data_IF_269057136291
#
_entry.id   IF_269057136291
#
_cell.length_a   1.000
_cell.length_b   1.000
_cell.length_c   1.000
_cell.angle_alpha   90.00
_cell.angle_beta   90.00
_cell.angle_gamma   90.00
#
_symmetry.space_group_name_H-M   'P 1'
#
loop_
_entity.id
_entity.type
_entity.pdbx_description
1 polymer ?
#
# COMPACT_ATOMS: atom_id res chain seq x y z
N UNK A 1 7.85 18.26 14.31
CA UNK A 1 8.90 16.91 13.64
C UNK A 1 9.42 17.36 13.07
N UNK A 2 10.36 18.27 13.36
CA UNK A 2 12.02 18.11 13.04
C UNK A 2 12.35 20.06 13.54
N UNK A 3 12.31 20.45 14.59
CA UNK A 3 12.72 21.42 15.47
C UNK A 3 12.34 21.44 17.00
N UNK A 4 13.44 21.90 17.75
CA UNK A 4 13.91 21.36 18.97
C UNK A 4 14.69 20.44 19.54
N UNK A 5 15.87 19.92 19.20
CA UNK A 5 16.92 18.97 20.27
C UNK A 5 16.07 17.37 21.02
N UNK A 6 15.03 16.71 20.06
CA UNK A 6 14.76 15.19 20.85
C UNK A 6 14.12 14.43 19.67
N UNK A 7 14.46 13.53 19.72
CA UNK A 7 14.65 11.95 19.14
C UNK A 7 14.86 11.66 17.50
N UNK A 8 16.11 11.69 17.21
CA UNK A 8 16.12 10.95 15.86
C UNK A 8 15.97 10.00 15.79
N UNK A 9 14.61 9.31 15.67
CA UNK A 9 14.06 7.96 15.43
C UNK A 9 14.66 7.48 14.08
N UNK A 10 14.24 8.51 13.38
CA UNK A 10 14.79 7.84 11.87
C UNK A 10 16.22 8.88 11.30
N UNK A 11 16.58 8.81 10.10
CA UNK A 11 17.79 9.48 9.54
C UNK A 11 16.92 10.24 8.80
N UNK A 12 17.74 11.60 9.08
CA UNK A 12 17.19 13.14 8.16
C UNK A 12 17.20 12.91 6.83
N UNK A 13 18.38 12.26 6.35
CA UNK A 13 19.38 12.64 4.88
C UNK A 13 20.27 11.65 4.76
N UNK A 14 20.63 10.91 3.78
CA UNK A 14 21.39 9.90 2.88
C UNK A 14 20.42 8.31 3.08
N UNK A 15 21.27 7.80 2.16
CA UNK A 15 20.46 6.19 1.94
C UNK A 15 21.40 4.98 2.96
N UNK A 16 22.52 5.35 3.63
CA UNK A 16 23.40 4.78 4.51
C UNK A 16 23.88 5.39 5.32
N UNK A 17 24.42 4.74 6.45
CA UNK A 17 24.62 5.08 7.60
C UNK A 17 26.34 5.65 7.41
N UNK A 18 27.38 6.77 8.07
CA UNK A 18 28.26 7.22 8.12
C UNK A 18 29.42 5.98 8.11
N UNK A 19 28.88 4.94 8.78
CA UNK A 19 29.75 3.92 8.82
C UNK A 19 29.23 2.50 7.95
N UNK A 20 29.01 2.32 6.57
CA UNK A 20 28.35 1.69 5.78
C UNK A 20 29.50 0.64 5.59
N UNK A 21 30.60 1.25 5.20
CA UNK A 21 31.53 0.76 4.78
C UNK A 21 32.01 -0.38 5.52
N UNK A 22 32.11 0.08 7.19
CA UNK A 22 32.94 -1.16 7.99
C UNK A 22 31.18 -2.45 8.57
N UNK A 23 30.40 -2.32 7.69
CA UNK A 23 29.18 -2.95 8.17
C UNK A 23 29.17 -4.03 7.35
N UNK A 24 28.85 -5.59 8.29
CA UNK A 24 28.62 -6.98 7.41
C UNK A 24 27.18 -6.32 6.48
N UNK A 25 27.70 -7.67 5.75
CA UNK A 25 27.20 -7.76 4.51
C UNK A 25 25.33 -7.83 4.89
N UNK A 26 24.71 -8.09 6.12
CA UNK A 26 23.48 -8.36 6.80
C UNK A 26 23.04 -7.07 7.08
N UNK A 27 24.27 -6.26 8.22
CA UNK A 27 23.98 -4.99 8.85
C UNK A 27 24.05 -3.43 7.58
N UNK A 28 24.36 -3.92 5.95
CA UNK A 28 24.24 -3.21 4.78
C UNK A 28 22.83 -3.05 4.92
N UNK A 29 22.18 -4.07 4.48
CA UNK A 29 21.01 -4.54 4.06
C UNK A 29 19.83 -3.68 5.35
N UNK A 30 19.82 -4.21 6.07
CA UNK A 30 19.46 -3.67 7.40
C UNK A 30 19.10 -2.05 7.74
N UNK A 31 20.49 -1.40 7.49
CA UNK A 31 20.68 -0.27 7.34
C UNK A 31 20.11 0.75 6.55
N UNK A 32 20.03 0.45 5.07
CA UNK A 32 19.13 0.49 4.11
C UNK A 32 17.98 1.17 4.38
N UNK A 33 17.20 -0.45 4.93
CA UNK A 33 15.69 -0.64 4.81
C UNK A 33 15.11 0.35 6.03
N UNK A 34 16.32 0.63 7.19
CA UNK A 34 15.75 1.55 8.38
C UNK A 34 16.11 2.61 7.29
N UNK A 35 16.66 3.56 6.85
CA UNK A 35 16.83 4.99 5.90
C UNK A 35 15.53 5.21 5.00
N UNK A 36 15.07 3.43 4.25
CA UNK A 36 13.77 3.48 3.59
C UNK A 36 12.58 3.83 4.18
N UNK A 37 12.48 3.68 5.72
CA UNK A 37 11.08 3.27 6.62
C UNK A 37 10.49 4.86 6.88
N UNK A 38 10.96 5.65 6.88
CA UNK A 38 10.43 6.84 7.07
C UNK A 38 9.96 7.79 6.15
N UNK A 39 10.81 7.16 4.57
CA UNK A 39 10.05 8.09 3.23
C UNK A 39 8.92 7.34 2.96
N UNK A 40 9.01 5.87 2.78
CA UNK A 40 7.79 4.90 2.17
C UNK A 40 6.76 5.37 3.30
N UNK A 41 7.33 5.16 4.35
CA UNK A 41 5.61 5.39 5.55
C UNK A 41 4.90 6.74 4.79
N UNK A 42 5.80 7.73 4.95
CA UNK A 42 5.18 8.92 4.46
C UNK A 42 4.18 8.84 3.19
N UNK A 43 5.19 8.39 2.07
CA UNK A 43 4.49 8.32 0.95
C UNK A 43 3.19 7.34 1.08
N UNK A 44 3.16 6.06 2.04
CA UNK A 44 1.89 5.70 2.09
C UNK A 44 0.83 6.19 2.53
N UNK A 45 1.30 6.24 3.84
CA UNK A 45 0.40 7.61 4.58
C UNK A 45 -0.13 8.94 3.21
N UNK A 46 0.18 9.44 2.96
CA UNK A 46 -0.46 10.26 1.56
C UNK A 46 -1.15 10.10 0.53
N UNK A 47 -0.79 8.49 0.52
CA UNK A 47 -1.88 8.08 -0.50
C UNK A 47 -2.80 7.22 -0.04
N UNK A 48 -3.25 6.87 1.47
CA UNK A 48 -3.73 5.92 2.20
C UNK A 48 -5.21 6.55 1.87
N UNK A 49 -6.26 7.79 2.46
CA UNK A 49 -7.05 8.53 1.91
C UNK A 49 -7.41 7.79 0.70
N UNK A 50 -7.26 8.25 -0.36
CA UNK A 50 -7.59 7.71 -1.99
C UNK A 50 -7.41 6.65 -2.22
N UNK A 51 -6.43 5.52 -1.53
CA UNK A 51 -6.35 4.52 -2.08
C UNK A 51 -7.74 3.66 -1.33
N UNK A 52 -8.02 4.11 0.22
CA UNK A 52 -9.27 3.67 0.73
C UNK A 52 -10.54 4.10 0.29
N UNK A 53 -10.79 5.56 -0.33
CA UNK A 53 -11.91 5.80 -1.01
C UNK A 53 -12.35 4.77 -2.16
N UNK A 54 -10.99 4.84 -2.66
CA UNK A 54 -11.13 4.16 -4.51
C UNK A 54 -11.54 2.46 -4.02
N UNK A 55 -11.08 2.00 -2.92
CA UNK A 55 -11.28 0.57 -2.85
C UNK A 55 -13.27 0.83 -2.47
N UNK A 56 -13.47 1.40 -1.34
CA UNK A 56 -14.49 1.66 -0.68
C UNK A 56 -15.69 1.55 -2.04
N UNK A 57 -15.20 2.74 -2.97
CA UNK A 57 -16.22 2.89 -3.92
C UNK A 57 -16.65 1.36 -5.00
N UNK A 58 -15.33 1.01 -5.50
CA UNK A 58 -15.44 0.05 -6.21
C UNK A 58 -16.00 -1.54 -5.45
N UNK A 59 -15.86 -1.26 -4.01
CA UNK A 59 -16.52 -2.60 -3.64
C UNK A 59 -17.92 -2.37 -3.74
N UNK A 60 -18.63 -1.43 -3.47
CA UNK A 60 -19.87 -0.35 -3.58
C UNK A 60 -20.50 -0.25 -4.92
N UNK A 61 -20.08 -0.40 -5.66
CA UNK A 61 -20.07 -0.79 -7.24
C UNK A 61 -20.22 -1.91 -7.52
N UNK A 62 -19.25 -2.85 -7.36
CA UNK A 62 -19.42 -4.35 -7.18
C UNK A 62 -20.42 -5.31 -6.38
N UNK A 63 -21.20 -4.34 -5.17
CA UNK A 63 -22.15 -5.36 -4.28
C UNK A 63 -23.48 -5.01 -5.58
N UNK A 64 -23.58 -4.15 -6.26
CA UNK A 64 -24.67 -3.47 -7.03
C UNK A 64 -25.38 -4.82 -7.65
N UNK A 65 -24.34 -5.24 -8.32
CA UNK A 65 -24.16 -6.01 -9.59
C UNK A 65 -25.27 -7.29 -9.47
N UNK A 66 -26.21 -7.23 -10.86
CA UNK A 66 -26.63 -8.62 -10.58
C UNK A 66 -26.17 -10.19 -10.48
N UNK A 67 -24.77 -10.18 -10.84
CA UNK A 67 -24.53 -11.49 -10.56
C UNK A 67 -24.05 -12.03 -8.72
N UNK A 68 -24.27 -10.98 -7.84
CA UNK A 68 -24.07 -10.60 -6.54
C UNK A 68 -25.68 -11.07 -6.24
N UNK A 69 -26.75 -10.24 -6.81
CA UNK A 69 -27.91 -10.86 -6.68
C UNK A 69 -28.36 -12.72 -6.98
N UNK A 70 -28.11 -12.78 -7.58
CA UNK A 70 -28.18 -14.12 -8.53
C UNK A 70 -26.98 -15.15 -7.06
N UNK A 71 -26.40 -14.84 -7.03
CA UNK A 71 -25.37 -15.49 -6.15
C UNK A 71 -26.37 -15.93 -4.99
N UNK A 72 -26.69 -14.82 -4.09
CA UNK A 72 -27.24 -14.78 -3.27
C UNK A 72 -28.81 -15.27 -3.10
N UNK A 73 -29.39 -15.62 -4.42
CA UNK A 73 -30.47 -15.95 -4.38
C UNK A 73 -30.23 -17.62 -4.54
N UNK A 74 -28.92 -18.19 -5.30
CA UNK A 74 -28.35 -19.34 -5.45
C UNK A 74 -28.17 -19.93 -3.95
N UNK A 75 -28.10 -19.32 -2.56
CA UNK A 75 -27.88 -19.33 -1.44
C UNK A 75 -26.56 -19.25 -0.94
N UNK A 76 -25.57 -18.60 -1.62
CA UNK A 76 -24.37 -18.44 -1.34
C UNK A 76 -24.44 -17.54 0.30
N UNK A 77 -23.51 -18.19 1.45
CA UNK A 77 -23.42 -17.20 2.36
C UNK A 77 -22.58 -15.95 1.83
N UNK A 78 -23.48 -15.07 2.82
CA UNK A 78 -22.46 -13.75 3.11
C UNK A 78 -20.89 -13.18 2.48
N UNK A 79 -20.23 -13.81 3.53
CA UNK A 79 -18.99 -14.27 3.60
C UNK A 79 -18.31 -14.61 2.05
N UNK A 80 -19.02 -15.69 1.68
CA UNK A 80 -18.51 -16.63 0.34
C UNK A 80 -19.03 -15.77 -0.97
N UNK A 81 -19.84 -14.83 -0.73
CA UNK A 81 -20.08 -14.14 -1.96
C UNK A 81 -19.18 -12.48 -2.11
N UNK A 82 -18.81 -12.12 -0.84
CA UNK A 82 -18.15 -10.93 -0.57
C UNK A 82 -16.57 -11.31 -0.37
N UNK A 83 -15.98 -11.75 -0.53
CA UNK A 83 -14.37 -12.62 -0.69
C UNK A 83 -14.31 -13.26 -1.87
N UNK A 84 -15.78 -13.71 -2.47
CA UNK A 84 -15.04 -15.07 -3.27
C UNK A 84 -16.00 -14.13 -5.16
N UNK A 85 -16.44 -13.42 -4.61
CA UNK A 85 -17.06 -13.04 -5.73
C UNK A 85 -16.56 -11.24 -5.82
N UNK A 86 -17.12 -10.56 -4.73
CA UNK A 86 -17.06 -9.02 -4.65
C UNK A 86 -15.75 -8.68 -4.52
N UNK A 87 -15.12 -8.82 -3.19
CA UNK A 87 -13.88 -8.60 -3.24
C UNK A 87 -12.75 -8.57 -4.47
N UNK A 88 -12.74 -10.06 -4.88
CA UNK A 88 -11.90 -10.52 -6.20
C UNK A 88 -12.39 -9.40 -7.36
N UNK A 89 -13.15 -8.87 -7.72
CA UNK A 89 -13.81 -8.31 -8.72
C UNK A 89 -13.47 -6.61 -8.62
N UNK A 90 -14.19 -6.09 -7.39
CA UNK A 90 -13.11 -4.96 -7.11
C UNK A 90 -11.79 -4.28 -6.83
N UNK A 91 -11.14 -5.30 -6.30
CA UNK A 91 -9.65 -5.11 -6.65
C UNK A 91 -9.05 -5.23 -7.80
N UNK A 92 -9.61 -5.48 -8.66
CA UNK A 92 -9.32 -5.70 -10.40
C UNK A 92 -9.04 -4.14 -10.97
N UNK A 93 -9.95 -3.36 -10.19
CA UNK A 93 -9.93 -2.05 -10.27
C UNK A 93 -8.93 -0.74 -9.83
N UNK A 94 -8.36 -1.39 -8.73
CA UNK A 94 -7.00 -1.36 -7.29
C UNK A 94 -6.11 -1.56 -8.49
N UNK A 95 -5.94 -3.06 -8.77
CA UNK A 95 -4.96 -3.09 -9.37
C UNK A 95 -4.29 -2.54 -10.61
N UNK A 96 -5.57 -2.70 -11.85
CA UNK A 96 -5.27 -2.16 -12.95
C UNK A 96 -4.67 -0.29 -12.76
N UNK A 97 -4.15 0.56 -11.47
CA UNK A 97 -3.58 1.62 -11.55
C UNK A 97 -2.22 1.05 -11.61
N UNK A 98 -1.74 -0.35 -10.93
CA UNK A 98 -0.55 -0.42 -10.61
C UNK A 98 0.56 -0.15 -12.08
N UNK A 99 0.70 -0.57 -13.07
CA UNK A 99 1.10 0.06 -14.30
C UNK A 99 1.60 1.38 -14.27
N UNK A 100 0.34 2.26 -14.12
CA UNK A 100 0.64 3.46 -14.11
C UNK A 100 1.30 4.31 -13.33
N UNK A 101 1.33 3.83 -11.70
CA UNK A 101 2.22 4.43 -10.52
C UNK A 101 3.35 3.63 -11.02
N UNK A 102 3.76 2.16 -11.40
CA UNK A 102 4.80 1.93 -11.54
C UNK A 102 5.59 2.59 -12.73
N UNK A 103 4.85 3.31 -13.78
CA UNK A 103 6.34 3.80 -14.62
C UNK A 103 6.59 5.20 -13.70
N UNK A 104 5.21 5.90 -13.60
CA UNK A 104 5.36 7.39 -12.14
C UNK A 104 6.86 6.79 -11.62
N UNK A 105 7.09 5.95 -10.93
CA UNK A 105 7.99 6.05 -10.25
C UNK A 105 9.80 5.65 -11.16
N UNK A 106 9.43 5.31 -12.25
CA UNK A 106 10.91 4.91 -13.10
C UNK A 106 11.10 6.47 -13.95
N UNK A 107 9.88 7.11 -14.08
CA UNK A 107 9.97 8.22 -15.47
C UNK A 107 9.50 9.61 -14.56
N UNK A 108 8.88 9.83 -13.75
CA UNK A 108 9.03 10.96 -13.20
C UNK A 108 10.32 11.00 -11.78
#
# INVERSE_FOLDING_TARGET
FAGCSYFDWFPLRGLTSNNFDELSTTGKVLDYFWHLVLPITALVIGNFATMTLLTKNSFLDEINKQYVVTAKAKGLSRSRVLYGHVFRNAMLLVIAGFPSAFIGIFFT
#
